data_IF_647097524293
#
_entry.id   IF_647097524293
#
_cell.length_a   1.000
_cell.length_b   1.000
_cell.length_c   1.000
_cell.angle_alpha   90.00
_cell.angle_beta   90.00
_cell.angle_gamma   90.00
#
_symmetry.space_group_name_H-M   'P 1'
#
loop_
_entity.id
_entity.type
_entity.pdbx_description
1 polymer ?
#
# COMPACT_ATOMS: atom_id res chain seq x y z
N UNK A 1 -10.99 -6.05 -18.49
CA UNK A 1 -9.62 -6.70 -17.61
C UNK A 1 -8.65 -6.53 -17.13
N UNK A 2 -8.94 -4.89 -16.88
CA UNK A 2 -7.95 -3.88 -16.36
C UNK A 2 -7.54 -3.91 -15.18
N UNK A 3 -7.57 -5.19 -14.42
CA UNK A 3 -7.71 -5.25 -12.83
C UNK A 3 -6.52 -5.73 -12.56
N UNK A 4 -5.40 -5.73 -12.81
CA UNK A 4 -3.78 -6.41 -12.52
C UNK A 4 -2.80 -6.13 -12.62
N UNK A 5 -2.79 -4.33 -12.33
CA UNK A 5 -1.70 -3.43 -12.61
C UNK A 5 -1.44 -3.48 -11.00
N UNK A 6 -1.95 -3.52 -9.72
CA UNK A 6 -1.71 -3.60 -8.88
C UNK A 6 -1.31 -4.45 -8.05
N UNK A 7 0.44 -4.43 -7.39
CA UNK A 7 0.70 -6.17 -6.89
C UNK A 7 -0.14 -6.66 -5.93
N UNK A 8 -0.63 -7.66 -5.83
CA UNK A 8 -1.11 -8.00 -4.36
C UNK A 8 -0.25 -8.66 -3.47
N UNK A 9 -0.20 -8.10 -2.74
CA UNK A 9 0.59 -8.60 -1.49
C UNK A 9 -0.67 -9.27 -0.31
N UNK A 10 -0.22 -10.36 -0.43
CA UNK A 10 -1.05 -11.30 0.35
C UNK A 10 -3.09 -11.31 -0.06
N UNK A 11 -3.72 -10.91 1.09
CA UNK A 11 -5.32 -10.45 1.00
C UNK A 11 -5.81 -9.23 0.35
N UNK A 12 -4.54 -8.53 -0.17
CA UNK A 12 -5.07 -6.79 -0.86
C UNK A 12 -3.73 -6.77 -1.33
N UNK A 13 -4.02 -5.37 -2.22
CA UNK A 13 -2.73 -4.53 -2.31
C UNK A 13 -2.28 -3.94 -1.82
N UNK A 14 -1.03 -3.57 -2.60
CA UNK A 14 -0.70 -2.57 -1.78
C UNK A 14 -0.78 -1.06 -1.13
N UNK A 15 -1.53 -0.73 -1.84
CA UNK A 15 -2.29 0.43 -1.63
C UNK A 15 -3.51 0.28 -0.13
N UNK A 16 -4.02 -0.93 -0.29
CA UNK A 16 -5.09 -1.26 0.70
C UNK A 16 -4.38 -1.26 2.23
N UNK A 17 -3.40 -2.26 1.80
CA UNK A 17 -2.56 -2.58 3.42
C UNK A 17 -1.81 -0.73 3.85
N UNK A 18 -1.37 -0.03 2.81
CA UNK A 18 -1.01 1.47 3.68
C UNK A 18 -2.16 1.91 4.05
N UNK A 19 -3.28 1.98 3.39
CA UNK A 19 -4.42 2.52 4.40
C UNK A 19 -4.85 1.88 5.20
N UNK A 20 -5.04 0.87 5.19
CA UNK A 20 -5.37 -0.22 6.77
C UNK A 20 -4.38 0.36 7.95
N UNK A 21 -2.84 1.22 7.71
CA UNK A 21 -1.85 1.16 8.53
C UNK A 21 -2.04 2.29 8.90
N UNK A 22 -2.76 3.62 8.33
CA UNK A 22 -2.87 5.00 8.49
C UNK A 22 -4.65 5.05 9.05
N UNK A 23 -5.27 3.85 9.47
CA UNK A 23 -7.00 4.10 10.06
C UNK A 23 -6.44 4.45 11.33
N UNK A 24 -7.24 5.72 11.93
CA UNK A 24 -7.44 6.14 13.21
C UNK A 24 -8.48 4.25 13.87
N UNK A 25 -7.51 3.99 14.91
CA UNK A 25 -8.20 3.34 16.00
C UNK A 25 -8.23 3.93 17.13
N UNK A 26 -9.52 4.21 18.06
CA UNK A 26 -9.74 4.56 19.75
C UNK A 26 -8.98 3.34 20.09
N UNK A 27 -8.02 3.09 21.09
CA UNK A 27 -7.88 2.28 21.90
C UNK A 27 -9.45 1.88 22.60
N UNK A 28 -9.10 0.52 22.87
CA UNK A 28 -10.29 -0.06 23.26
C UNK A 28 -10.33 0.35 25.38
N UNK A 29 -9.04 0.59 26.07
CA UNK A 29 -8.91 0.96 27.01
C UNK A 29 -9.24 2.24 27.32
N UNK A 30 -10.00 2.98 28.72
CA UNK A 30 -10.26 4.14 28.60
C UNK A 30 -8.76 4.75 28.88
N UNK A 31 -7.65 4.08 29.82
CA UNK A 31 -6.78 4.45 30.66
C UNK A 31 -5.75 5.20 29.33
N UNK A 32 -5.29 4.44 28.20
CA UNK A 32 -4.79 4.92 27.09
C UNK A 32 -5.05 5.55 26.24
N UNK A 33 -6.34 5.43 26.44
CA UNK A 33 -7.34 6.81 25.88
C UNK A 33 -7.35 7.87 25.86
N UNK A 34 -7.16 8.46 27.33
CA UNK A 34 -6.72 9.52 27.84
C UNK A 34 -5.12 10.02 27.99
N UNK A 35 -4.36 9.00 27.62
CA UNK A 35 -2.95 9.24 28.10
C UNK A 35 -2.18 9.09 26.33
N UNK A 36 -2.89 8.64 25.43
CA UNK A 36 -2.07 8.03 24.40
C UNK A 36 -2.73 8.14 23.19
N UNK A 37 -4.03 8.82 22.83
CA UNK A 37 -5.13 9.41 21.53
C UNK A 37 -4.37 10.63 21.00
N UNK A 38 -3.00 10.94 20.85
CA UNK A 38 -2.33 11.51 20.25
C UNK A 38 -2.61 11.68 18.72
N UNK A 39 -3.27 11.08 17.71
CA UNK A 39 -2.71 10.65 16.64
C UNK A 39 -4.22 11.23 15.72
N UNK A 40 -3.92 12.06 15.17
CA UNK A 40 -5.14 12.38 14.01
C UNK A 40 -4.25 12.48 12.70
N UNK A 41 -5.63 11.69 11.34
CA UNK A 41 -4.47 11.15 10.33
C UNK A 41 -4.81 12.92 9.63
N UNK A 42 -5.44 13.97 9.80
CA UNK A 42 -5.14 15.18 8.80
C UNK A 42 -4.17 15.44 9.25
N UNK A 43 -3.11 15.16 10.46
CA UNK A 43 -1.57 15.63 9.95
C UNK A 43 -0.73 14.71 9.11
N UNK A 44 -1.10 13.93 9.16
CA UNK A 44 -0.24 12.73 7.94
C UNK A 44 -0.54 12.69 6.82
N UNK A 45 -1.80 13.23 6.33
CA UNK A 45 -2.58 13.48 5.31
C UNK A 45 -1.96 13.27 3.63
N UNK A 46 -0.58 14.45 3.68
CA UNK A 46 0.29 14.65 2.64
C UNK A 46 1.51 13.62 2.72
N UNK A 47 1.85 13.07 3.84
CA UNK A 47 2.64 11.64 4.12
C UNK A 47 2.00 10.83 3.66
N UNK A 48 0.72 10.15 3.80
CA UNK A 48 0.34 9.21 3.11
C UNK A 48 -0.38 9.31 2.20
N UNK A 49 -0.63 10.43 1.19
CA UNK A 49 -0.58 10.41 -0.74
C UNK A 49 1.02 10.50 -1.12
N UNK A 50 1.80 10.76 -0.53
CA UNK A 50 3.04 10.60 -0.94
C UNK A 50 3.45 9.12 -1.08
N UNK A 51 3.42 8.33 -0.23
CA UNK A 51 3.54 7.31 0.17
C UNK A 51 2.46 6.46 -0.52
N UNK A 52 1.45 6.94 -1.04
CA UNK A 52 0.50 5.97 -2.01
C UNK A 52 1.55 5.98 -3.26
N UNK A 53 1.71 7.81 -3.52
CA UNK A 53 2.37 7.63 -5.18
C UNK A 53 3.76 6.68 -5.22
N UNK A 54 4.18 6.43 -4.39
CA UNK A 54 5.69 5.93 -4.36
C UNK A 54 4.95 4.24 -4.72
N UNK A 55 4.09 3.78 -3.62
CA UNK A 55 4.15 2.47 -4.31
C UNK A 55 3.23 2.42 -5.15
N UNK A 56 2.33 2.97 -5.58
CA UNK A 56 1.94 2.57 -7.01
C UNK A 56 3.41 2.60 -8.22
N UNK A 57 3.96 3.86 -7.68
CA UNK A 57 5.49 3.72 -8.85
C UNK A 57 5.89 2.48 -8.51
N UNK A 58 6.71 2.15 -7.72
CA UNK A 58 6.93 0.48 -7.28
C UNK A 58 6.40 -0.59 -7.75
N UNK A 59 4.92 -0.39 -7.80
CA UNK A 59 3.91 -1.32 -8.18
C UNK A 59 4.18 -1.72 -9.58
N UNK A 60 3.80 -0.16 -10.49
CA UNK A 60 4.09 -0.75 -12.15
C UNK A 60 5.48 -1.01 -12.60
N UNK A 61 7.18 -0.68 -11.47
CA UNK A 61 7.91 -0.99 -12.08
C UNK A 61 8.22 -2.38 -11.91
N UNK A 62 7.50 -2.95 -10.61
CA UNK A 62 7.65 -4.49 -10.53
C UNK A 62 7.12 -5.17 -11.73
N UNK A 63 6.10 -4.87 -11.87
CA UNK A 63 5.04 -5.59 -13.11
C UNK A 63 5.43 -5.06 -14.39
N UNK A 64 6.40 -4.37 -14.23
CA UNK A 64 7.37 -3.99 -16.11
C UNK A 64 8.57 -5.17 -16.04
N UNK A 65 8.90 -5.11 -14.64
CA UNK A 65 9.94 -6.32 -14.77
C UNK A 65 9.71 -8.10 -15.28
N UNK A 66 8.53 -8.05 -14.12
CA UNK A 66 7.81 -9.31 -14.32
C UNK A 66 7.48 -9.64 -16.25
N UNK A 67 6.85 -9.13 -16.51
CA UNK A 67 6.01 -8.62 -18.03
C UNK A 67 7.69 -8.82 -19.03
N UNK A 68 8.61 -8.27 -18.54
CA UNK A 68 10.26 -8.19 -19.52
C UNK A 68 10.77 -9.82 -19.43
N UNK A 69 10.79 -10.34 -18.07
CA UNK A 69 10.77 -11.71 -18.19
C UNK A 69 10.11 -12.89 -18.45
N UNK A 70 8.88 -12.78 -18.33
CA UNK A 70 8.47 -13.92 -19.18
C UNK A 70 8.48 -13.65 -20.25
N UNK A 71 8.56 -12.19 -20.95
CA UNK A 71 8.97 -12.03 -22.66
C UNK A 71 9.59 -12.93 -22.86
N UNK A 72 10.94 -12.87 -22.65
CA UNK A 72 12.13 -13.09 -22.68
C UNK A 72 11.86 -14.81 -22.18
N UNK A 73 11.33 -15.58 -21.60
CA UNK A 73 10.82 -16.67 -21.27
C UNK A 73 10.36 -17.55 -22.38
N UNK A 74 10.00 -16.92 -23.20
CA UNK A 74 8.76 -16.83 -24.59
C UNK A 74 9.30 -16.85 -25.88
N UNK A 75 10.86 -16.00 -25.94
CA UNK A 75 11.22 -16.16 -27.23
C UNK A 75 12.00 -17.19 -26.92
N UNK A 76 12.68 -17.88 -25.95
CA UNK A 76 13.46 -18.85 -25.60
C UNK A 76 12.75 -20.57 -26.16
N UNK A 77 11.21 -20.43 -26.33
CA UNK A 77 10.48 -21.53 -26.54
C UNK A 77 9.98 -21.95 -28.31
#
# INVERSE_FOLDING_TARGET
MFGRALVRLGNGSALEWVLDRYKERTPCDPTIREKFNAYDFRDYKEDVIDLLGRVCTVSVATWQIVAAMAAVEAEES
#
